data_IF_937975696086
#
_entry.id   IF_937975696086
#
_cell.length_a   1.000
_cell.length_b   1.000
_cell.length_c   1.000
_cell.angle_alpha   90.00
_cell.angle_beta   90.00
_cell.angle_gamma   90.00
#
_symmetry.space_group_name_H-M   'P 1'
#
loop_
_entity.id
_entity.type
_entity.pdbx_description
1 polymer ?
#
# COMPACT_ATOMS: atom_id res chain seq x y z
N UNK A 1 9.14 0.68 10.33
CA UNK A 1 7.86 0.23 10.27
C UNK A 1 7.12 0.30 9.02
N UNK A 2 6.50 -0.69 8.34
CA UNK A 2 6.20 -0.35 6.63
C UNK A 2 5.62 0.50 6.40
N UNK A 3 5.62 1.65 6.52
CA UNK A 3 4.72 2.44 6.05
C UNK A 3 4.00 2.19 4.29
N UNK A 4 2.88 2.58 4.10
CA UNK A 4 2.55 2.25 3.20
C UNK A 4 2.69 0.87 2.62
N UNK A 5 3.21 -0.22 3.04
CA UNK A 5 2.96 -1.04 2.42
C UNK A 5 1.72 -2.32 2.30
N UNK A 6 1.72 -3.05 2.21
CA UNK A 6 0.80 -3.89 2.21
C UNK A 6 0.41 -4.11 3.28
N UNK A 7 1.25 -4.76 3.91
CA UNK A 7 0.96 -4.89 5.88
C UNK A 7 0.52 -3.68 6.27
N UNK A 8 0.86 -2.72 6.23
CA UNK A 8 0.34 -1.28 6.46
C UNK A 8 -0.77 -1.40 6.47
N UNK A 9 -0.97 -1.28 4.98
CA UNK A 9 -3.09 -1.11 4.73
C UNK A 9 -3.40 -2.02 5.18
N UNK A 10 -3.15 -3.65 5.20
CA UNK A 10 -4.12 -4.51 5.18
C UNK A 10 -4.51 -4.74 6.97
N UNK A 11 -3.43 -3.63 7.92
CA UNK A 11 -3.64 -3.95 9.73
C UNK A 11 -4.47 -2.94 9.91
N UNK A 12 -4.31 -1.52 8.95
CA UNK A 12 -5.51 -0.76 8.94
C UNK A 12 -7.05 -0.76 9.02
N UNK A 13 -7.28 -1.93 8.07
CA UNK A 13 -8.18 -2.42 7.29
C UNK A 13 -8.96 -3.21 8.41
N UNK A 14 -8.07 -4.07 9.03
CA UNK A 14 -8.10 -5.08 9.99
C UNK A 14 -8.55 -4.53 11.55
N UNK A 15 -8.07 -3.16 11.66
CA UNK A 15 -8.17 -2.62 13.07
C UNK A 15 -9.48 -1.92 13.08
N UNK A 16 -9.55 -1.28 11.85
CA UNK A 16 -10.81 -0.13 11.92
C UNK A 16 -12.00 -0.88 11.69
N UNK A 17 -12.13 -2.05 10.64
CA UNK A 17 -13.25 -3.07 10.92
C UNK A 17 -14.04 -3.46 12.68
N UNK A 18 -13.18 -3.99 12.81
CA UNK A 18 -13.15 -4.28 14.38
C UNK A 18 -13.52 -3.27 15.02
N UNK A 19 -12.73 -2.52 15.18
CA UNK A 19 -13.23 -1.02 16.11
C UNK A 19 -14.40 -0.33 15.65
N UNK A 20 -14.78 -0.75 14.59
CA UNK A 20 -16.49 -0.29 13.73
C UNK A 20 -15.82 1.28 13.68
N UNK A 21 -14.72 1.36 13.11
CA UNK A 21 -14.37 2.97 12.12
C UNK A 21 -14.81 2.81 11.04
N UNK A 22 -14.89 2.06 10.10
CA UNK A 22 -15.45 1.52 8.80
C UNK A 22 -16.37 2.52 8.59
N UNK A 23 -16.65 3.21 7.55
CA UNK A 23 -18.33 3.94 7.04
C UNK A 23 -18.79 2.52 6.51
N UNK A 24 -20.33 1.75 7.05
CA UNK A 24 -21.05 1.28 6.83
C UNK A 24 -21.53 0.26 5.78
N UNK A 25 -21.07 1.40 4.66
CA UNK A 25 -21.38 0.59 2.95
C UNK A 25 -19.80 -0.33 3.32
N UNK A 26 -18.88 0.63 3.71
CA UNK A 26 -17.25 0.23 3.26
C UNK A 26 -17.39 -1.47 4.04
N UNK A 27 -17.76 -1.13 5.42
CA UNK A 27 -17.76 -2.57 6.50
C UNK A 27 -18.70 -3.79 5.89
N UNK A 28 -19.59 -3.71 5.42
CA UNK A 28 -20.20 -4.26 4.38
C UNK A 28 -19.83 -4.66 3.64
N UNK A 29 -19.09 -4.20 2.43
CA UNK A 29 -18.59 -4.72 1.33
C UNK A 29 -17.19 -5.44 1.87
N UNK A 30 -16.15 -4.89 3.02
CA UNK A 30 -15.13 -5.70 3.60
C UNK A 30 -15.43 -7.11 4.44
N UNK A 31 -16.91 -6.96 4.90
CA UNK A 31 -17.50 -8.45 5.28
C UNK A 31 -18.21 -9.52 4.14
N UNK A 32 -18.67 -8.67 3.39
CA UNK A 32 -18.99 -9.92 1.99
C UNK A 32 -17.28 -10.46 1.51
N UNK A 33 -16.69 -10.20 1.26
CA UNK A 33 -15.64 -10.43 0.73
C UNK A 33 -14.53 -11.51 1.79
N UNK A 34 -14.09 -10.78 2.78
CA UNK A 34 -13.43 -11.79 3.59
C UNK A 34 -14.06 -12.55 5.22
N UNK A 35 -15.45 -12.03 5.33
CA UNK A 35 -16.01 -12.58 6.67
C UNK A 35 -15.57 -13.30 7.54
N UNK A 36 -14.66 -12.19 8.00
CA UNK A 36 -13.58 -12.34 9.13
C UNK A 36 -14.26 -12.77 10.48
N UNK A 37 -13.75 -13.55 11.26
CA UNK A 37 -14.06 -14.35 12.70
C UNK A 37 -12.40 -13.35 13.64
N UNK A 38 -13.11 -13.08 14.42
CA UNK A 38 -12.23 -12.48 15.70
C UNK A 38 -11.25 -13.37 16.24
N UNK A 39 -11.43 -14.93 16.33
CA UNK A 39 -10.81 -15.70 16.91
C UNK A 39 -9.84 -16.39 16.00
N UNK A 40 -9.87 -16.46 14.38
CA UNK A 40 -9.47 -16.85 13.47
C UNK A 40 -8.65 -15.02 13.02
N UNK A 41 -8.73 -14.24 13.00
CA UNK A 41 -7.95 -13.40 12.83
C UNK A 41 -6.32 -13.46 14.07
N UNK A 42 -6.95 -13.41 15.29
CA UNK A 42 -5.89 -13.20 16.75
C UNK A 42 -4.87 -14.54 16.06
N UNK A 43 -5.44 -15.83 16.12
CA UNK A 43 -4.74 -16.93 15.87
C UNK A 43 -3.51 -16.36 14.33
N UNK A 44 -4.07 -16.28 13.55
CA UNK A 44 -3.13 -15.96 12.36
C UNK A 44 -1.90 -15.32 12.54
N UNK A 45 -2.33 -13.46 13.63
CA UNK A 45 -1.51 -12.22 13.72
C UNK A 45 -0.82 -12.87 14.77
N UNK A 46 -1.01 -13.75 15.90
CA UNK A 46 -0.16 -14.02 17.24
C UNK A 46 0.37 -14.92 17.29
N UNK A 47 0.00 -16.36 16.85
CA UNK A 47 0.31 -17.66 17.13
C UNK A 47 0.78 -18.53 15.58
N UNK A 48 0.76 -17.77 14.38
CA UNK A 48 1.46 -18.24 13.24
C UNK A 48 2.28 -17.56 12.79
N UNK A 49 3.11 -18.26 11.87
CA UNK A 49 4.39 -17.75 10.70
C UNK A 49 3.42 -16.78 9.97
N UNK A 50 4.40 -15.71 10.00
CA UNK A 50 4.45 -14.59 8.68
C UNK A 50 3.24 -13.52 9.09
N UNK A 51 2.84 -12.96 9.88
CA UNK A 51 1.74 -12.27 10.29
C UNK A 51 1.47 -11.40 9.15
N UNK A 52 2.77 -10.86 8.69
CA UNK A 52 2.93 -9.91 7.84
C UNK A 52 2.52 -10.26 6.49
N UNK A 53 2.33 -11.31 5.91
CA UNK A 53 1.89 -11.48 4.67
C UNK A 53 0.66 -12.18 4.51
N UNK A 54 0.09 -12.42 6.16
CA UNK A 54 -1.51 -12.69 6.03
C UNK A 54 -1.94 -11.01 6.02
N UNK A 55 -1.62 -10.24 6.41
CA UNK A 55 -2.06 -8.73 6.68
C UNK A 55 -1.66 -8.64 5.22
N UNK A 56 -0.82 -8.31 4.72
CA UNK A 56 -0.70 -7.92 3.22
C UNK A 56 -1.67 -8.53 2.12
N UNK A 57 -2.47 -9.65 2.44
CA UNK A 57 -3.67 -10.06 1.67
C UNK A 57 -4.74 -9.23 1.72
N UNK A 58 -5.19 -8.08 2.72
CA UNK A 58 -5.99 -7.38 2.76
C UNK A 58 -5.70 -5.87 2.26
N UNK A 59 -4.54 -5.72 1.69
CA UNK A 59 -4.16 -4.45 0.64
C UNK A 59 -4.80 -4.51 -0.45
N UNK A 60 -5.58 -5.61 -1.02
CA UNK A 60 -6.15 -5.96 -2.01
C UNK A 60 -7.49 -5.25 -1.99
N UNK A 61 -8.09 -5.32 -1.35
CA UNK A 61 -8.86 -4.27 -0.96
C UNK A 61 -9.34 -2.95 -0.87
N UNK A 62 -7.99 -2.52 -0.24
CA UNK A 62 -7.68 -0.72 -0.71
C UNK A 62 -7.39 -0.91 -2.34
N UNK A 63 -6.84 -1.50 -2.90
CA UNK A 63 -6.48 -1.51 -4.57
C UNK A 63 -8.07 -1.38 -5.05
N UNK A 64 -8.94 -2.31 -4.78
CA UNK A 64 -10.12 -2.34 -5.48
C UNK A 64 -10.71 -1.28 -5.45
N UNK A 65 -10.93 -1.06 -4.40
CA UNK A 65 -11.85 0.44 -3.70
C UNK A 65 -10.96 1.96 -3.61
N UNK A 66 -10.09 1.85 -4.18
CA UNK A 66 -9.26 3.16 -4.18
C UNK A 66 -9.96 4.63 -4.57
N UNK A 67 -11.07 4.76 -4.99
CA UNK A 67 -11.72 5.55 -5.31
C UNK A 67 -13.36 5.67 -4.26
N UNK A 68 -13.65 4.67 -3.38
CA UNK A 68 -13.78 4.97 -1.97
C UNK A 68 -13.24 6.18 -1.40
N UNK A 69 -14.00 7.12 -0.65
CA UNK A 69 -13.50 7.88 -0.04
C UNK A 69 -12.61 7.67 1.57
N UNK A 70 -13.21 6.59 1.48
CA UNK A 70 -12.28 6.31 3.01
C UNK A 70 -10.80 5.72 2.51
N UNK A 71 -10.63 4.27 1.47
CA UNK A 71 -9.76 4.03 1.25
C UNK A 71 -8.76 5.03 0.42
N UNK A 72 -9.39 6.23 -0.31
CA UNK A 72 -8.38 7.61 -0.71
C UNK A 72 -7.68 7.88 0.81
N UNK A 73 -8.72 8.26 1.11
CA UNK A 73 -8.15 8.51 2.79
C UNK A 73 -6.86 8.38 3.36
N UNK A 74 -7.06 6.60 3.22
CA UNK A 74 -6.18 6.05 4.07
C UNK A 74 -5.07 5.50 3.44
N UNK A 75 -5.12 5.38 1.74
CA UNK A 75 -3.70 5.51 0.78
C UNK A 75 -3.25 6.95 0.61
N UNK A 76 -3.60 7.79 0.75
CA UNK A 76 -2.75 9.26 1.10
C UNK A 76 -2.42 9.27 2.24
N UNK A 77 -2.98 9.06 3.82
CA UNK A 77 -2.55 8.95 4.94
C UNK A 77 -1.34 8.35 4.70
N UNK A 78 -1.23 7.45 4.12
CA UNK A 78 -0.27 6.09 3.96
C UNK A 78 1.15 6.04 3.19
N UNK A 79 0.75 6.81 1.87
CA UNK A 79 1.90 7.26 1.13
C UNK A 79 2.91 9.26 2.45
N UNK A 80 1.67 9.79 2.43
CA UNK A 80 1.81 11.17 3.35
C UNK A 80 2.93 10.72 4.49
N UNK A 81 2.87 9.52 5.65
CA UNK A 81 3.62 9.09 6.27
C UNK A 81 4.88 8.36 5.89
N UNK A 82 5.12 7.37 4.67
CA UNK A 82 6.51 7.54 4.02
C UNK A 82 6.65 8.06 3.47
N UNK A 83 6.71 9.24 2.79
CA UNK A 83 7.16 10.80 2.39
C UNK A 83 7.73 11.37 3.11
N UNK A 84 7.48 11.54 4.43
CA UNK A 84 7.93 11.96 5.70
C UNK A 84 8.76 11.46 6.57
N UNK A 85 8.23 10.05 6.66
CA UNK A 85 9.31 9.01 7.48
C UNK A 85 10.47 8.57 7.08
N UNK A 86 10.72 8.22 5.30
CA UNK A 86 11.21 7.72 4.78
C UNK A 86 12.38 8.10 3.19
N UNK A 87 11.57 9.33 2.69
CA UNK A 87 11.94 9.79 1.55
C UNK A 87 12.82 11.30 2.17
N UNK A 88 11.78 11.87 3.04
CA UNK A 88 12.03 13.69 3.24
C UNK A 88 13.69 13.21 4.11
N UNK A 89 13.77 12.23 4.58
CA UNK A 89 15.05 12.00 5.16
C UNK A 89 16.48 12.22 4.37
N UNK A 90 16.22 12.30 3.12
CA UNK A 90 17.30 12.59 2.07
C UNK A 90 17.29 14.04 1.49
N UNK A 91 18.54 14.86 1.85
CA UNK A 91 18.38 16.29 1.20
C UNK A 91 18.21 17.17 0.17
N UNK A 92 18.53 16.05 -0.70
CA UNK A 92 18.42 15.57 -2.05
C UNK A 92 17.31 15.26 -2.57
N UNK A 93 16.36 14.93 -2.46
CA UNK A 93 15.23 13.86 -2.22
C UNK A 93 13.91 14.83 -2.99
N UNK A 94 14.04 15.90 -3.76
CA UNK A 94 13.42 16.71 -4.37
C UNK A 94 14.09 17.04 -5.81
N UNK A 95 15.53 16.52 -5.71
CA UNK A 95 16.11 17.33 -7.19
C UNK A 95 16.43 15.56 -7.95
N UNK A 96 16.32 14.86 -7.33
CA UNK A 96 16.31 13.45 -7.96
C UNK A 96 14.89 12.85 -8.46
N UNK A 97 14.79 12.11 -9.34
CA UNK A 97 13.64 11.14 -9.47
C UNK A 97 13.55 9.82 -8.81
N UNK A 98 12.52 9.63 -7.93
CA UNK A 98 11.90 8.26 -6.72
C UNK A 98 11.61 7.50 -8.30
N UNK A 99 11.75 6.41 -7.96
CA UNK A 99 11.86 5.18 -8.43
C UNK A 99 11.07 4.10 -7.10
N UNK A 100 10.08 3.44 -7.74
CA UNK A 100 9.25 2.71 -7.05
C UNK A 100 9.17 0.81 -7.75
N UNK A 101 9.39 0.02 -6.86
CA UNK A 101 9.03 -1.11 -7.56
C UNK A 101 8.22 -2.27 -6.13
N UNK A 102 7.42 -2.59 -7.10
CA UNK A 102 6.44 -3.78 -5.81
C UNK A 102 5.19 -3.46 -6.33
N UNK A 103 4.30 -4.51 -5.71
CA UNK A 103 2.06 -4.28 -5.96
C UNK A 103 2.04 -3.15 -5.20
N UNK A 104 2.54 -3.11 -4.44
CA UNK A 104 1.51 -0.88 -3.74
C UNK A 104 1.41 -0.25 -4.81
N UNK A 105 3.15 0.16 -4.86
CA UNK A 105 3.63 1.65 -5.59
C UNK A 105 2.99 1.34 -7.23
N UNK A 106 3.02 -0.29 -8.03
CA UNK A 106 2.37 -0.08 -9.02
C UNK A 106 0.91 -0.20 -9.45
N UNK A 107 0.08 -0.13 -8.51
CA UNK A 107 -1.39 -0.68 -8.21
C UNK A 107 -1.88 1.01 -7.94
N UNK A 108 -1.10 1.42 -7.48
CA UNK A 108 -1.66 2.70 -6.37
C UNK A 108 -0.53 3.47 -7.25
N UNK A 109 -0.55 3.38 -7.94
CA UNK A 109 0.33 4.61 -8.74
C UNK A 109 0.36 5.90 -9.29
N UNK A 110 -1.07 5.99 -9.65
CA UNK A 110 -1.62 7.63 -9.68
C UNK A 110 -1.90 8.27 -7.94
N UNK A 111 -2.35 7.41 -7.32
CA UNK A 111 -2.44 7.94 -5.81
C UNK A 111 -1.06 8.68 -5.12
N UNK A 112 0.05 7.26 -5.65
CA UNK A 112 1.55 7.70 -5.01
C UNK A 112 1.75 9.07 -6.11
N UNK A 113 1.73 9.31 -7.14
CA UNK A 113 1.88 10.66 -8.07
C UNK A 113 1.09 11.90 -7.43
N UNK A 114 0.37 11.62 -6.97
CA UNK A 114 -0.49 12.45 -6.49
C UNK A 114 0.05 13.24 -4.95
N UNK A 115 0.32 12.19 -4.43
CA UNK A 115 1.18 12.53 -3.00
C UNK A 115 2.55 13.13 -3.32
N UNK A 116 3.19 12.23 -3.63
CA UNK A 116 4.27 12.95 -4.63
C UNK A 116 4.80 14.64 -5.18
N UNK A 117 3.87 15.02 -5.76
CA UNK A 117 3.37 16.23 -6.53
C UNK A 117 3.42 17.18 -6.06
N UNK A 118 2.22 16.75 -4.91
CA UNK A 118 2.09 17.99 -3.44
C UNK A 118 3.07 18.27 -2.55
N UNK A 119 4.26 17.16 -2.36
CA UNK A 119 5.41 17.38 -1.73
C UNK A 119 6.71 17.86 -2.52
N UNK A 120 6.63 18.20 -3.94
CA UNK A 120 7.50 18.75 -4.61
C UNK A 120 8.46 17.75 -5.07
N UNK A 121 8.01 16.56 -5.30
CA UNK A 121 8.52 15.00 -5.71
C UNK A 121 8.15 14.82 -6.87
N UNK A 122 9.44 14.01 -7.52
CA UNK A 122 9.45 14.04 -8.86
C UNK A 122 9.12 12.68 -8.97
N UNK A 123 8.00 11.86 -9.00
CA UNK A 123 8.17 10.42 -9.88
C UNK A 123 8.77 10.13 -11.11
N UNK A 124 9.65 8.32 -10.54
CA UNK A 124 10.37 7.90 -11.65
C UNK A 124 9.50 7.08 -12.38
N UNK A 125 10.05 5.87 -12.64
CA UNK A 125 9.71 4.48 -13.16
C UNK A 125 9.39 3.77 -11.93
N UNK A 126 7.53 3.41 -11.84
CA UNK A 126 7.12 2.21 -11.25
C UNK A 126 7.04 1.04 -11.83
N UNK A 127 8.15 0.23 -11.15
CA UNK A 127 7.24 -1.45 -11.59
C UNK A 127 6.89 -2.34 -10.93
N UNK A 128 6.09 -3.54 -11.45
CA UNK A 128 5.45 -4.21 -10.60
C UNK A 128 6.77 -5.32 -10.09
N UNK A 129 7.54 -5.95 -10.92
CA UNK A 129 8.04 -6.81 -10.94
C UNK A 129 10.19 -6.22 -11.18
N UNK A 130 11.24 -6.91 -10.41
CA UNK A 130 12.24 -5.93 -10.97
C UNK A 130 12.34 -6.78 -12.39
N UNK A 131 12.30 -7.79 -12.51
CA UNK A 131 12.74 -8.40 -13.32
C UNK A 131 12.05 -8.15 -15.01
N UNK A 132 10.97 -7.45 -14.77
CA UNK A 132 10.47 -6.87 -16.12
C UNK A 132 11.43 -5.80 -16.77
N UNK A 133 12.41 -4.96 -15.75
CA UNK A 133 13.69 -4.20 -16.36
C UNK A 133 14.36 -4.95 -16.82
N UNK A 134 15.11 -6.19 -16.22
CA UNK A 134 16.22 -6.65 -16.80
C UNK A 134 15.30 -7.19 -17.83
N UNK A 135 14.72 -8.24 -18.57
CA UNK A 135 14.22 -8.54 -19.58
C UNK A 135 14.63 -7.81 -20.72
N UNK A 136 13.91 -6.50 -20.50
CA UNK A 136 14.12 -5.80 -21.54
C UNK A 136 15.28 -4.99 -22.11
N UNK A 137 16.17 -5.29 -20.79
CA UNK A 137 17.92 -4.16 -21.10
C UNK A 137 18.33 -5.64 -21.85
N UNK A 138 18.60 -7.08 -21.80
CA UNK A 138 18.73 -7.96 -22.12
C UNK A 138 18.17 -8.31 -23.92
N UNK A 139 16.81 -7.79 -24.21
CA UNK A 139 16.29 -8.03 -25.40
C UNK A 139 16.93 -7.07 -26.30
N UNK A 140 17.30 -5.73 -25.53
CA UNK A 140 17.94 -4.44 -26.39
C UNK A 140 18.96 -4.78 -27.15
N UNK A 141 20.14 -5.40 -26.41
CA UNK A 141 21.37 -5.66 -26.51
C UNK A 141 21.99 -6.70 -26.77
N UNK A 142 21.09 -7.43 -28.00
CA UNK A 142 20.81 -8.44 -28.57
C UNK A 142 20.56 -7.74 -29.88
#
# INVERSE_FOLDING_TARGET
>A
MDDASGNYFGRQLIRDYFFEKMPSSVSKEFYRKYRLDASEVKDRLYKQPNPNTYLAKFAKFIIENKDLNYCNKLITKGFNLFVKNQIEQFDDCKQIPLHFVGSIGFYLKDELEKVLKKNNLKLGKVLKRPIEGLVNYHLKNI
#
